data_IF_484764310569
#
_entry.id   IF_484764310569
#
_cell.length_a   1.000
_cell.length_b   1.000
_cell.length_c   1.000
_cell.angle_alpha   90.00
_cell.angle_beta   90.00
_cell.angle_gamma   90.00
#
_symmetry.space_group_name_H-M   'P 1'
#
loop_
_entity.id
_entity.type
_entity.pdbx_description
1 polymer ?
#
# COMPACT_ATOMS: atom_id res chain seq x y z
N UNK A 1 -7.87 -20.90 -20.74
CA UNK A 1 -7.74 -19.72 -20.27
C UNK A 1 -6.82 -19.06 -19.17
N UNK A 2 -6.07 -18.47 -19.86
CA UNK A 2 -4.74 -17.42 -19.33
C UNK A 2 -5.35 -16.54 -18.15
N UNK A 3 -5.09 -17.05 -17.06
CA UNK A 3 -5.99 -16.02 -16.06
C UNK A 3 -4.73 -14.92 -15.67
N UNK A 4 -3.70 -15.01 -15.91
CA UNK A 4 -2.90 -14.10 -16.06
C UNK A 4 -3.03 -12.90 -16.46
N UNK A 5 -2.83 -13.54 -18.05
CA UNK A 5 -3.75 -12.20 -19.35
C UNK A 5 -4.69 -11.27 -18.45
N UNK A 6 -5.75 -12.14 -18.01
CA UNK A 6 -7.04 -11.56 -17.97
C UNK A 6 -7.38 -10.95 -16.92
N UNK A 7 -5.97 -10.81 -16.06
CA UNK A 7 -5.67 -9.98 -14.22
C UNK A 7 -5.06 -8.79 -14.68
N UNK A 8 -4.10 -9.32 -15.47
CA UNK A 8 -2.96 -8.11 -16.44
C UNK A 8 -4.33 -7.07 -16.60
N UNK A 9 -4.71 -7.59 -18.07
CA UNK A 9 -5.54 -6.33 -18.72
C UNK A 9 -7.07 -5.37 -17.29
N UNK A 10 -7.50 -6.46 -16.48
CA UNK A 10 -8.50 -5.48 -15.41
C UNK A 10 -7.73 -4.62 -14.72
N UNK A 11 -6.17 -5.20 -13.99
CA UNK A 11 -5.26 -3.97 -13.58
C UNK A 11 -4.62 -2.67 -14.49
N UNK A 12 -4.82 -3.01 -15.76
CA UNK A 12 -4.17 -2.12 -16.64
C UNK A 12 -5.66 -1.17 -16.77
N UNK A 13 -6.98 -1.69 -16.99
CA UNK A 13 -8.03 -0.79 -17.06
C UNK A 13 -7.79 0.09 -15.44
N UNK A 14 -7.59 -0.34 -14.40
CA UNK A 14 -7.41 0.04 -13.00
C UNK A 14 -6.78 1.57 -13.35
N UNK A 15 -5.34 0.98 -13.96
CA UNK A 15 -4.34 2.41 -13.68
C UNK A 15 -5.07 3.78 -14.58
N UNK A 16 -5.80 3.11 -16.01
CA UNK A 16 -6.87 3.99 -16.72
C UNK A 16 -7.54 5.13 -15.80
N UNK A 17 -8.55 4.27 -15.21
CA UNK A 17 -9.39 4.63 -14.23
C UNK A 17 -9.18 5.78 -13.19
N UNK A 18 -7.97 5.85 -12.82
CA UNK A 18 -6.69 6.45 -12.11
C UNK A 18 -7.25 5.77 -10.15
N UNK A 19 -7.79 4.53 -10.69
CA UNK A 19 -7.88 3.84 -9.00
C UNK A 19 -6.69 4.39 -8.06
N UNK A 20 -7.09 4.67 -6.47
CA UNK A 20 -6.33 4.84 -5.76
C UNK A 20 -5.29 3.85 -5.11
N UNK A 21 -5.73 2.84 -5.61
CA UNK A 21 -4.78 1.83 -5.69
C UNK A 21 -3.89 1.73 -6.70
N UNK A 22 -3.56 2.26 -7.89
CA UNK A 22 -2.47 2.55 -8.46
C UNK A 22 -2.03 3.55 -8.45
N UNK A 23 -2.52 4.10 -7.55
CA UNK A 23 -1.58 5.50 -7.28
C UNK A 23 -0.02 5.34 -6.57
N UNK A 24 0.88 5.70 -6.56
CA UNK A 24 2.03 5.99 -5.72
C UNK A 24 1.73 7.02 -4.63
N UNK A 25 2.11 6.26 -3.43
CA UNK A 25 1.99 7.20 -1.88
C UNK A 25 3.11 8.11 -1.98
N UNK A 26 2.88 9.63 -1.36
CA UNK A 26 3.83 10.49 -1.78
C UNK A 26 5.07 9.94 -0.45
N UNK A 27 5.92 10.39 -0.91
CA UNK A 27 7.24 10.26 0.05
C UNK A 27 6.99 11.23 1.40
N UNK A 28 6.40 12.17 1.42
CA UNK A 28 5.94 12.29 2.50
C UNK A 28 5.37 11.40 3.77
N UNK A 29 4.78 10.30 3.04
CA UNK A 29 3.71 9.29 3.49
C UNK A 29 4.82 8.63 4.37
N UNK A 30 5.28 8.13 2.94
CA UNK A 30 6.74 6.98 3.51
C UNK A 30 7.56 7.61 4.79
N UNK A 31 7.80 8.63 4.83
CA UNK A 31 9.01 9.55 6.16
C UNK A 31 7.92 8.93 7.14
N UNK A 32 6.28 9.58 7.01
CA UNK A 32 5.67 9.47 8.40
C UNK A 32 5.86 7.75 8.95
N UNK A 33 5.35 7.01 7.81
CA UNK A 33 5.12 5.85 8.13
C UNK A 33 6.81 5.45 8.97
N UNK A 34 7.89 5.28 8.66
CA UNK A 34 8.94 4.97 9.07
C UNK A 34 9.14 5.70 10.56
N UNK A 35 8.81 6.69 10.67
CA UNK A 35 8.55 7.59 12.41
C UNK A 35 7.87 7.06 12.99
N UNK A 36 7.27 6.14 12.42
CA UNK A 36 6.04 5.50 13.53
C UNK A 36 4.51 5.82 13.00
N UNK A 37 4.04 7.02 12.81
CA UNK A 37 3.18 7.31 12.23
C UNK A 37 2.81 6.19 10.85
N UNK A 38 1.88 5.60 11.27
CA UNK A 38 1.36 4.52 9.76
C UNK A 38 -0.15 4.44 10.35
N UNK A 39 -0.49 3.79 9.05
CA UNK A 39 -1.80 3.59 9.08
C UNK A 39 -2.17 2.42 8.03
N UNK A 40 -3.38 1.63 8.31
CA UNK A 40 -3.35 0.53 7.25
C UNK A 40 -5.03 0.44 7.10
N UNK A 41 -5.15 0.75 5.44
CA UNK A 41 -6.69 0.64 5.34
C UNK A 41 -6.97 -0.59 4.53
N UNK A 42 -8.09 -1.16 4.74
CA UNK A 42 -8.65 -2.27 4.39
C UNK A 42 -10.07 -2.66 4.09
N UNK A 43 -10.73 -1.87 3.88
CA UNK A 43 -11.79 -1.53 3.56
C UNK A 43 -12.04 0.29 3.00
N UNK A 44 -12.40 0.25 1.54
CA UNK A 44 -12.50 0.81 0.87
C UNK A 44 -12.44 2.86 1.15
N UNK A 45 -12.47 3.24 2.75
CA UNK A 45 -12.48 4.62 2.87
C UNK A 45 -12.32 4.55 4.15
N UNK A 46 -12.39 3.94 5.47
CA UNK A 46 -11.46 3.87 6.62
C UNK A 46 -10.64 3.52 7.28
N UNK A 47 -9.49 3.84 7.75
CA UNK A 47 -7.87 3.26 8.26
C UNK A 47 -8.77 2.75 9.84
N UNK A 48 -7.73 1.40 9.40
CA UNK A 48 -7.88 0.54 10.80
C UNK A 48 -7.60 1.36 12.10
N UNK A 49 -7.97 1.08 13.22
CA UNK A 49 -8.02 2.19 14.78
C UNK A 49 -6.57 1.69 14.51
N UNK A 50 -5.82 2.73 15.01
CA UNK A 50 -4.28 2.35 15.75
C UNK A 50 -4.46 1.21 16.76
N UNK A 51 -5.12 1.88 17.93
CA UNK A 51 -5.18 0.22 18.89
C UNK A 51 -5.26 -0.96 18.55
N UNK A 52 -5.86 -1.61 16.83
CA UNK A 52 -5.86 -2.51 16.62
C UNK A 52 -4.64 -3.22 16.38
N UNK A 53 -3.56 -2.22 16.32
CA UNK A 53 -1.88 -2.16 16.26
C UNK A 53 -1.11 -2.02 17.56
N UNK A 54 -0.04 -2.63 17.66
CA UNK A 54 0.67 -3.13 18.99
C UNK A 54 1.57 -1.25 18.88
N UNK A 55 1.75 -1.16 20.14
CA UNK A 55 2.12 1.15 20.84
C UNK A 55 3.39 0.86 19.75
N UNK A 56 4.18 -0.22 19.47
CA UNK A 56 5.09 0.15 18.70
C UNK A 56 5.62 -1.25 17.44
N UNK A 57 6.01 -0.62 16.63
CA UNK A 57 6.76 -1.94 15.78
C UNK A 57 8.15 -1.95 15.53
N UNK A 58 8.70 -1.51 16.58
CA UNK A 58 10.61 -1.75 16.33
C UNK A 58 10.57 -2.95 16.58
N UNK A 59 11.12 -3.30 16.12
CA UNK A 59 11.77 -5.27 15.94
C UNK A 59 10.66 -6.06 15.19
N UNK A 60 9.56 -5.40 15.00
CA UNK A 60 8.59 -6.23 14.42
C UNK A 60 8.84 -7.04 13.35
N UNK A 61 8.85 -7.50 12.39
CA UNK A 61 9.16 -8.28 10.68
C UNK A 61 7.48 -8.53 10.35
N UNK A 62 7.29 -7.04 9.84
CA UNK A 62 5.93 -6.58 9.02
C UNK A 62 6.20 -7.67 7.75
N UNK A 63 5.38 -7.99 7.41
CA UNK A 63 5.23 -9.02 6.23
C UNK A 63 3.99 -7.58 5.07
N UNK A 64 4.59 -7.52 4.19
CA UNK A 64 3.57 -6.13 3.14
C UNK A 64 3.46 -7.03 2.00
N UNK A 65 1.92 -7.54 1.99
CA UNK A 65 1.62 -8.46 0.59
C UNK A 65 1.40 -7.33 -0.51
N UNK A 66 1.51 -5.89 -0.38
CA UNK A 66 0.75 -5.25 -1.54
C UNK A 66 1.68 -3.99 -1.45
N UNK A 67 3.14 -4.05 -0.98
CA UNK A 67 3.40 -2.51 -1.04
C UNK A 67 3.83 -2.21 -2.32
N UNK A 68 3.77 -1.05 -2.73
CA UNK A 68 4.67 -0.08 -3.25
C UNK A 68 5.89 0.22 -3.17
N UNK A 69 7.12 -0.32 -3.23
CA UNK A 69 8.52 0.30 -3.10
C UNK A 69 8.97 1.00 -4.21
N UNK A 70 8.80 2.54 -4.44
CA UNK A 70 9.24 3.70 -4.75
C UNK A 70 11.30 3.35 -5.36
N UNK A 71 11.52 2.59 -5.87
CA UNK A 71 13.20 2.51 -5.52
C UNK A 71 13.42 3.59 -6.60
N UNK A 72 13.40 4.83 -6.81
CA UNK A 72 13.80 5.81 -6.90
C UNK A 72 15.45 5.57 -6.93
N UNK A 73 15.68 4.60 -7.64
CA UNK A 73 17.33 4.94 -7.97
C UNK A 73 17.54 5.60 -9.47
N UNK A 74 17.73 6.72 -9.03
CA UNK A 74 18.67 7.33 -10.13
C UNK A 74 19.30 8.52 -9.35
#
# INVERSE_FOLDING_TARGET
MDTTKQNRNAWDKKVEEGSRYTKTVSSETIEKSKSGDWEITVITEKPVPRHCFPKSITGLKILCLASVSDLSDH
#
